data_IF_741022804798
#
_entry.id   IF_741022804798
#
_cell.length_a   1.000
_cell.length_b   1.000
_cell.length_c   1.000
_cell.angle_alpha   90.00
_cell.angle_beta   90.00
_cell.angle_gamma   90.00
#
_symmetry.space_group_name_H-M   'P 1'
#
loop_
_entity.id
_entity.type
_entity.pdbx_description
1 polymer ?
#
# COMPACT_ATOMS: atom_id res chain seq x y z
N UNK A 1 -4.86 17.32 -8.42
CA UNK A 1 -3.15 16.54 -8.13
C UNK A 1 -3.37 15.84 -6.88
N UNK A 2 -3.22 14.57 -7.12
CA UNK A 2 -2.44 13.70 -5.76
C UNK A 2 -1.25 13.99 -5.45
N UNK A 3 -1.25 14.09 -4.44
CA UNK A 3 0.08 14.49 -3.32
C UNK A 3 0.57 13.23 -3.15
N UNK A 4 1.33 12.48 -3.10
CA UNK A 4 2.17 11.39 -2.43
C UNK A 4 2.91 11.71 -1.25
N UNK A 5 2.44 11.40 -0.20
CA UNK A 5 2.94 11.58 1.39
C UNK A 5 3.51 10.48 1.53
N UNK A 6 4.80 10.09 2.41
CA UNK A 6 5.55 9.23 3.12
C UNK A 6 4.92 9.42 4.59
N UNK A 7 4.71 8.34 4.73
CA UNK A 7 4.21 8.02 6.26
C UNK A 7 5.45 6.65 7.28
N UNK A 8 6.21 7.57 7.96
CA UNK A 8 7.25 7.02 8.88
C UNK A 8 6.79 6.33 10.08
N UNK A 9 6.97 5.30 10.00
CA UNK A 9 6.75 4.26 11.55
C UNK A 9 7.64 3.38 11.79
N UNK A 10 8.11 3.57 13.25
CA UNK A 10 9.22 2.74 14.24
C UNK A 10 9.05 1.19 13.73
N UNK A 11 7.72 0.67 13.89
CA UNK A 11 7.46 -0.28 13.43
C UNK A 11 7.19 -0.41 12.16
N UNK A 12 6.36 -0.13 11.42
CA UNK A 12 6.24 -0.64 10.27
C UNK A 12 7.20 0.21 8.89
N UNK A 13 8.09 0.87 9.28
CA UNK A 13 8.98 1.62 8.24
C UNK A 13 8.40 2.89 7.45
N UNK A 14 8.58 2.83 5.82
CA UNK A 14 8.17 3.78 5.46
C UNK A 14 6.95 3.36 4.21
N UNK A 15 5.72 4.19 4.57
CA UNK A 15 4.51 3.62 3.60
C UNK A 15 4.00 4.86 2.74
N UNK A 16 4.05 5.00 1.34
CA UNK A 16 3.71 6.09 0.74
C UNK A 16 2.09 6.34 1.07
N UNK A 17 1.50 7.04 1.20
CA UNK A 17 -0.27 7.43 1.27
C UNK A 17 -0.68 8.61 0.28
N UNK A 18 -0.99 8.22 -0.50
CA UNK A 18 -2.06 9.11 -1.13
C UNK A 18 -3.08 9.54 -0.39
N UNK A 19 -3.95 11.05 -0.63
CA UNK A 19 -5.15 11.62 -0.24
C UNK A 19 -5.84 12.04 -1.73
N UNK A 20 -6.97 11.17 -1.63
CA UNK A 20 -7.92 11.31 -2.33
C UNK A 20 -9.48 11.45 -2.25
N UNK A 21 -9.98 12.77 -3.01
CA UNK A 21 -11.42 13.11 -2.28
C UNK A 21 -11.55 12.79 -0.86
N UNK A 22 -10.56 12.99 -0.23
CA UNK A 22 -10.77 13.01 1.56
C UNK A 22 -10.59 11.70 1.87
N UNK A 23 -10.05 10.88 1.18
CA UNK A 23 -9.64 9.34 1.95
C UNK A 23 -8.24 9.41 1.48
N UNK A 24 -7.42 8.43 2.32
CA UNK A 24 -6.09 7.92 1.91
C UNK A 24 -6.35 6.82 1.72
N UNK A 25 -5.40 6.50 0.72
CA UNK A 25 -4.66 5.33 0.14
C UNK A 25 -3.53 5.11 0.19
N UNK A 26 -3.18 3.88 0.42
CA UNK A 26 -1.87 2.97 1.11
C UNK A 26 -1.46 2.67 0.32
N UNK A 27 0.28 2.65 -0.11
CA UNK A 27 0.69 1.90 -1.23
C UNK A 27 1.10 0.17 -0.86
N UNK A 28 0.16 -0.92 -1.68
CA UNK A 28 -0.06 -1.82 -1.23
C UNK A 28 0.87 -2.83 -1.34
N UNK A 29 2.29 -2.43 -2.03
CA UNK A 29 3.42 -3.25 -1.57
C UNK A 29 3.80 -2.72 -0.24
N UNK A 30 4.14 -1.31 -0.14
CA UNK A 30 4.68 -0.82 0.91
C UNK A 30 4.18 -1.72 2.36
N UNK A 31 2.76 -1.98 2.29
CA UNK A 31 1.91 -1.78 3.45
C UNK A 31 2.20 -4.11 3.37
N UNK A 32 2.36 -4.19 2.57
CA UNK A 32 2.51 -5.75 2.81
C UNK A 32 4.22 -5.86 3.17
N UNK A 33 4.86 -4.86 2.40
CA UNK A 33 6.20 -5.76 3.37
C UNK A 33 6.44 -5.27 4.43
N UNK A 34 5.52 -4.40 4.82
CA UNK A 34 5.85 -3.88 6.50
C UNK A 34 5.25 -4.90 7.21
N UNK A 35 4.23 -5.75 6.81
CA UNK A 35 3.88 -6.41 7.24
C UNK A 35 4.30 -8.09 7.43
N UNK A 36 5.11 -8.39 7.08
CA UNK A 36 6.09 -9.35 6.55
C UNK A 36 5.93 -10.32 5.31
N UNK A 37 4.61 -9.88 4.82
CA UNK A 37 4.31 -10.76 3.57
C UNK A 37 5.58 -10.79 2.79
N UNK A 38 5.90 -12.26 2.02
CA UNK A 38 7.01 -12.48 1.54
C UNK A 38 6.71 -12.19 0.06
N UNK A 39 5.57 -12.43 -0.34
CA UNK A 39 4.97 -12.28 -1.67
C UNK A 39 4.03 -11.31 -1.51
N UNK A 40 4.37 -9.71 -1.74
CA UNK A 40 3.66 -8.83 -1.76
C UNK A 40 2.55 -8.99 -2.97
N UNK A 41 2.10 -8.86 -4.55
CA UNK A 41 1.70 -9.13 -5.10
C UNK A 41 0.75 -10.04 -4.62
N UNK A 42 1.00 -11.28 -4.50
CA UNK A 42 -0.23 -12.48 -4.19
C UNK A 42 -0.92 -12.20 -2.97
N UNK A 43 0.12 -11.20 -1.69
CA UNK A 43 -0.79 -10.97 -0.21
C UNK A 43 -2.17 -9.95 -1.15
N UNK A 44 -1.79 -9.24 -1.82
CA UNK A 44 -2.95 -7.89 -2.24
C UNK A 44 -3.69 -8.66 -2.94
N UNK A 45 -3.19 -9.73 -4.15
CA UNK A 45 -4.77 -10.63 -4.71
C UNK A 45 -5.36 -11.32 -3.98
N UNK A 46 -4.90 -12.02 -3.04
CA UNK A 46 -5.93 -12.70 -2.19
C UNK A 46 -6.44 -12.13 -0.75
N UNK A 47 -5.89 -10.92 -0.62
CA UNK A 47 -6.84 -10.33 0.70
C UNK A 47 -7.18 -9.00 0.46
N UNK A 48 -7.28 -8.47 -0.93
CA UNK A 48 -7.77 -7.19 -0.61
C UNK A 48 -8.97 -7.37 -2.02
N UNK A 49 -9.95 -6.24 -1.70
CA UNK A 49 -11.19 -6.46 -2.58
C UNK A 49 -10.75 -5.31 -3.71
N UNK A 50 -10.82 -5.76 -4.73
CA UNK A 50 -10.90 -5.19 -6.26
C UNK A 50 -11.68 -3.49 -5.84
N UNK A 51 -12.79 -3.52 -5.47
CA UNK A 51 -13.14 -2.00 -5.37
C UNK A 51 -12.41 -0.73 -4.54
N UNK A 52 -11.46 -1.54 -3.78
CA UNK A 52 -10.50 -0.95 -2.95
C UNK A 52 -9.46 -0.55 -3.22
N UNK A 53 -9.37 -0.47 -4.74
CA UNK A 53 -8.18 -0.55 -5.41
C UNK A 53 -7.53 0.25 -5.96
N UNK A 54 -6.68 1.38 -6.28
CA UNK A 54 -6.79 2.41 -7.09
C UNK A 54 -5.00 2.25 -8.15
N UNK A 55 -4.56 2.29 -8.96
CA UNK A 55 -3.27 2.76 -9.44
C UNK A 55 -3.10 3.84 -9.52
N UNK A 56 -1.40 4.01 -9.71
CA UNK A 56 -1.00 5.65 -9.66
C UNK A 56 0.21 5.36 -10.63
N UNK A 57 0.80 5.88 -11.29
CA UNK A 57 1.58 6.04 -11.65
C UNK A 57 2.92 7.11 -11.23
N UNK A 58 4.13 6.32 -10.87
CA UNK A 58 5.18 6.81 -10.12
C UNK A 58 6.33 6.79 -10.60
N UNK A 59 7.11 7.62 -10.38
CA UNK A 59 8.56 7.98 -11.54
C UNK A 59 9.51 7.58 -10.35
N UNK A 60 10.35 6.30 -10.45
CA UNK A 60 11.61 6.61 -9.62
C UNK A 60 12.64 7.05 -9.82
N UNK A 61 13.68 6.93 -9.05
CA UNK A 61 14.84 7.74 -9.25
C UNK A 61 15.76 7.57 -10.15
N UNK A 62 15.44 6.56 -10.91
CA UNK A 62 16.18 6.43 -12.34
C UNK A 62 15.33 7.19 -13.31
N UNK A 63 14.20 8.05 -13.34
CA UNK A 63 13.43 8.22 -14.41
C UNK A 63 12.34 7.28 -14.43
N UNK A 64 12.46 5.88 -14.75
CA UNK A 64 11.65 5.37 -14.74
C UNK A 64 9.98 5.13 -14.41
N UNK A 65 9.08 5.17 -14.87
CA UNK A 65 7.39 5.25 -14.80
C UNK A 65 7.30 3.70 -14.43
N UNK A 66 6.38 4.14 -12.94
CA UNK A 66 5.95 2.57 -12.50
C UNK A 66 4.64 2.65 -12.41
N UNK A 67 3.75 1.62 -12.10
CA UNK A 67 2.60 1.40 -11.99
C UNK A 67 2.21 0.73 -10.49
N UNK A 68 1.85 1.70 -9.74
CA UNK A 68 1.86 1.39 -7.99
C UNK A 68 0.39 0.99 -7.45
N UNK A 69 0.25 -0.24 -7.04
CA UNK A 69 -1.14 -0.01 -6.55
C UNK A 69 -0.99 0.25 -5.35
N UNK A 70 -2.36 1.14 -5.18
CA UNK A 70 -2.37 2.19 -3.93
C UNK A 70 -3.93 1.20 -3.25
N UNK A 71 -3.94 0.87 -1.98
CA UNK A 71 -5.19 0.41 -1.28
C UNK A 71 -6.06 0.92 -0.28
N UNK A 72 -7.22 0.73 -0.12
CA UNK A 72 -8.31 1.32 0.94
C UNK A 72 -7.76 1.50 2.36
N UNK A 73 -8.29 1.90 3.06
CA UNK A 73 -8.33 1.77 4.60
C UNK A 73 -8.69 0.22 4.86
N UNK A 74 -10.19 0.06 4.37
CA UNK A 74 -10.97 -1.33 4.19
C UNK A 74 -9.67 -2.54 4.01
N UNK A 75 -8.98 -2.38 2.48
CA UNK A 75 -8.02 -3.23 2.58
C UNK A 75 -6.57 -3.42 2.91
N UNK A 76 -6.60 -2.06 3.92
CA UNK A 76 -5.27 -2.27 4.76
C UNK A 76 -5.63 -3.10 6.03
N UNK A 77 -6.86 -2.81 6.62
CA UNK A 77 -7.42 -3.99 8.09
C UNK A 77 -7.68 -5.28 7.13
N UNK A 78 -7.69 -5.57 5.62
CA UNK A 78 -7.74 -7.19 5.87
C UNK A 78 -6.46 -7.65 5.53
N UNK A 79 -5.44 -7.37 5.05
CA UNK A 79 -3.90 -7.47 5.20
C UNK A 79 -3.71 -7.32 6.60
N UNK A 80 -3.82 -6.41 7.61
CA UNK A 80 -3.32 -6.79 8.99
C UNK A 80 -3.87 -7.22 9.75
N UNK A 81 -5.33 -8.54 9.64
CA UNK A 81 -5.86 -8.87 10.05
C UNK A 81 -5.54 -10.61 9.88
N UNK A 82 -5.19 -10.71 8.68
CA UNK A 82 -4.79 -11.83 7.77
C UNK A 82 -2.82 -12.23 8.05
N UNK A 83 -2.17 -10.90 8.26
CA UNK A 83 -0.84 -10.87 8.36
C UNK A 83 -0.73 -12.11 9.96
N UNK A 84 1.08 -12.42 9.31
CA UNK A 84 1.50 -13.07 11.24
C UNK A 84 2.15 -13.06 11.83
N UNK A 85 2.20 -11.21 11.68
CA UNK A 85 3.08 -10.89 12.43
C UNK A 85 2.85 -10.65 14.05
N UNK A 86 3.60 -11.11 14.75
CA UNK A 86 2.99 -10.80 16.35
C UNK A 86 2.37 -9.51 16.73
N UNK A 87 1.96 -9.45 17.44
CA UNK A 87 1.14 -8.17 17.74
C UNK A 87 2.20 -7.52 18.88
#
# INVERSE_FOLDING_TARGET
MNQIEIFNSPEFGSIRIVEENGKYLFCGADVAKSLGYKDTVNALKTHCREDGVAFYHLTDNLGREQKAKFISEGNLYRLIVHSKLPS
#
